data_IF_073713879745
#
_entry.id   IF_073713879745
#
_cell.length_a   1.000
_cell.length_b   1.000
_cell.length_c   1.000
_cell.angle_alpha   90.00
_cell.angle_beta   90.00
_cell.angle_gamma   90.00
#
_symmetry.space_group_name_H-M   'P 1'
#
loop_
_entity.id
_entity.type
_entity.pdbx_description
1 polymer ?
#
# COMPACT_ATOMS: atom_id res chain seq x y z
N UNK A 1 -25.62 26.40 -3.28
CA UNK A 1 -24.98 25.34 -2.80
C UNK A 1 -23.78 25.04 -3.41
N UNK A 2 -22.76 25.63 -2.77
CA UNK A 2 -20.97 25.28 -4.12
C UNK A 2 -20.89 24.16 -3.23
N UNK A 3 -20.58 22.66 -4.23
CA UNK A 3 -19.66 21.39 -3.89
C UNK A 3 -18.24 22.23 -3.47
N UNK A 4 -18.33 21.51 -2.02
CA UNK A 4 -16.65 21.62 -1.40
C UNK A 4 -16.29 20.47 -2.52
N UNK A 5 -15.31 20.51 -3.76
CA UNK A 5 -14.45 20.14 -3.59
C UNK A 5 -13.45 18.84 -2.88
N UNK A 6 -13.82 18.04 -2.63
CA UNK A 6 -12.64 16.90 -2.02
C UNK A 6 -11.34 17.52 -1.99
N UNK A 7 -10.83 17.80 -1.33
CA UNK A 7 -9.31 18.37 -1.18
C UNK A 7 -8.04 18.68 -2.53
N UNK A 8 -8.09 17.54 -3.28
CA UNK A 8 -7.95 17.33 -4.84
C UNK A 8 -6.26 17.49 -5.09
N UNK A 9 -5.50 17.90 -3.82
CA UNK A 9 -4.15 17.52 -3.56
C UNK A 9 -3.58 16.42 -3.71
N UNK A 10 -2.67 16.28 -4.23
CA UNK A 10 -1.67 15.62 -4.66
C UNK A 10 -1.30 15.30 -3.22
N UNK A 11 -0.93 14.16 -3.49
CA UNK A 11 -0.30 13.52 -1.53
C UNK A 11 0.39 12.19 -1.72
N UNK A 12 1.53 12.04 -1.20
CA UNK A 12 2.78 11.23 -0.69
C UNK A 12 1.84 9.73 -0.32
N UNK A 13 1.82 9.24 -0.41
CA UNK A 13 1.86 7.78 0.71
C UNK A 13 2.60 7.11 1.40
N UNK A 14 2.51 7.37 3.03
CA UNK A 14 3.45 6.56 3.48
C UNK A 14 2.89 5.00 4.17
N UNK A 15 4.09 4.49 3.94
CA UNK A 15 4.23 2.49 4.52
C UNK A 15 4.14 3.08 6.51
N UNK A 16 3.64 2.50 6.78
CA UNK A 16 3.46 2.10 8.58
C UNK A 16 3.57 1.26 9.52
N UNK A 17 4.52 1.12 10.38
CA UNK A 17 4.72 -0.03 11.00
C UNK A 17 3.21 -0.42 11.40
N UNK A 18 2.60 -1.23 11.76
CA UNK A 18 1.30 -1.85 12.35
C UNK A 18 1.05 -1.63 13.94
N UNK A 19 2.45 -1.73 14.27
CA UNK A 19 1.85 -2.35 16.35
C UNK A 19 2.32 -0.84 16.42
N UNK A 20 3.66 0.12 16.15
CA UNK A 20 3.94 1.35 16.60
C UNK A 20 3.05 2.42 15.68
N UNK A 21 2.82 2.65 14.63
CA UNK A 21 1.56 3.32 13.92
C UNK A 21 3.09 4.49 13.07
N UNK A 22 4.44 4.50 13.55
CA UNK A 22 5.18 5.01 13.33
C UNK A 22 5.24 4.48 11.30
N UNK A 23 5.64 5.93 10.80
CA UNK A 23 6.07 5.75 9.12
C UNK A 23 7.54 4.42 8.99
N UNK A 24 7.41 3.53 8.29
CA UNK A 24 8.38 3.19 7.71
C UNK A 24 9.05 3.96 6.49
N UNK A 25 10.26 4.17 6.61
CA UNK A 25 11.07 5.14 5.68
C UNK A 25 12.61 3.86 4.87
N UNK A 26 12.74 3.08 5.53
CA UNK A 26 13.30 2.01 4.81
C UNK A 26 12.51 0.98 4.15
N UNK A 27 12.80 1.36 2.49
CA UNK A 27 12.37 0.32 1.53
C UNK A 27 12.51 -1.07 2.18
N UNK A 28 13.56 -1.37 2.26
CA UNK A 28 14.02 -2.75 2.92
C UNK A 28 13.19 -3.82 4.03
N UNK A 29 12.84 -2.79 4.85
CA UNK A 29 12.24 -2.68 5.88
C UNK A 29 10.46 -3.72 6.14
N UNK A 30 10.33 -3.64 4.67
CA UNK A 30 8.99 -4.33 4.45
C UNK A 30 8.87 -4.94 2.97
N UNK A 31 7.74 -5.74 2.49
CA UNK A 31 7.37 -6.21 0.91
C UNK A 31 5.88 -6.23 1.10
N UNK A 32 5.24 -5.85 -0.37
CA UNK A 32 3.89 -5.86 -0.54
C UNK A 32 3.56 -7.22 -1.05
N UNK A 33 2.60 -7.80 -0.42
CA UNK A 33 2.33 -9.44 -0.79
C UNK A 33 0.81 -9.31 -0.95
N UNK A 34 0.30 -10.77 -0.83
CA UNK A 34 -0.91 -10.56 -1.58
C UNK A 34 -1.85 -10.82 0.20
N UNK A 35 -2.65 -10.33 0.02
CA UNK A 35 -3.75 -10.39 1.78
C UNK A 35 -4.14 -11.73 1.32
N UNK A 36 -4.64 -12.13 2.71
CA UNK A 36 -5.59 -13.66 2.80
C UNK A 36 -6.55 -13.76 2.12
N UNK A 37 -7.15 -12.76 1.55
CA UNK A 37 -8.66 -12.94 0.67
C UNK A 37 -8.34 -12.36 -0.58
N UNK A 38 -7.27 -12.54 -1.05
CA UNK A 38 -6.77 -11.84 -2.31
C UNK A 38 -7.31 -13.36 -3.21
N UNK A 39 -7.96 -12.85 -4.49
CA UNK A 39 -8.15 -13.17 -5.49
C UNK A 39 -7.40 -13.97 -6.42
N UNK A 40 -7.25 -14.75 -7.31
CA UNK A 40 -5.76 -15.11 -8.31
C UNK A 40 -5.33 -14.50 -8.80
N UNK A 41 -5.87 -13.21 -9.83
CA UNK A 41 -5.03 -12.42 -10.31
C UNK A 41 -4.45 -11.14 -9.13
N UNK A 42 -4.60 -11.03 -7.74
CA UNK A 42 -3.92 -10.19 -7.19
C UNK A 42 -2.86 -11.10 -6.25
N UNK A 43 -3.08 -12.69 -6.28
CA UNK A 43 -1.94 -13.29 -5.79
C UNK A 43 -1.13 -13.68 -6.79
N UNK A 44 -0.74 -13.38 -8.30
CA UNK A 44 -0.05 -13.51 -9.42
C UNK A 44 0.60 -12.37 -9.34
N UNK A 45 0.07 -11.36 -9.15
CA UNK A 45 0.83 -9.97 -9.15
C UNK A 45 1.78 -9.86 -7.84
N UNK A 46 1.55 -10.68 -6.98
CA UNK A 46 2.46 -10.53 -6.09
C UNK A 46 3.25 -11.90 -5.32
N UNK A 47 3.29 -12.69 -6.46
CA UNK A 47 3.62 -14.20 -6.67
C UNK A 47 4.94 -14.09 -6.40
N UNK A 48 5.11 -15.77 -6.05
CA UNK A 48 7.18 -15.69 -6.52
C UNK A 48 7.36 -15.41 -8.25
N UNK A 49 6.69 -14.83 -9.07
CA UNK A 49 7.21 -14.73 -10.45
C UNK A 49 6.92 -13.27 -10.12
N UNK A 50 7.20 -12.39 -9.39
CA UNK A 50 6.93 -10.71 -9.31
C UNK A 50 8.01 -10.02 -8.26
N UNK A 51 8.78 -11.23 -7.70
CA UNK A 51 9.49 -10.78 -6.62
C UNK A 51 11.35 -10.98 -6.99
N UNK A 52 11.68 -10.73 -8.71
CA UNK A 52 12.95 -10.37 -9.22
C UNK A 52 13.55 -9.57 -9.84
#
# INVERSE_FOLDING_TARGET
MAESPGSGAEVDPVVVDRTTGHPLDDADAYVFTAGPAAGEAMRNRYGPAGSR
#
